data_IF_258837237836
#
_entry.id   IF_258837237836
#
_cell.length_a   1.000
_cell.length_b   1.000
_cell.length_c   1.000
_cell.angle_alpha   90.00
_cell.angle_beta   90.00
_cell.angle_gamma   90.00
#
_symmetry.space_group_name_H-M   'P 1'
#
loop_
_entity.id
_entity.type
_entity.pdbx_description
1 polymer ?
#
# COMPACT_ATOMS: atom_id res chain seq x y z
N UNK A 1 10.91 47.08 -14.15
CA UNK A 1 10.70 45.07 -13.95
C UNK A 1 9.70 45.13 -14.97
N UNK A 2 10.22 43.95 -16.54
CA UNK A 2 9.37 43.97 -17.38
C UNK A 2 8.27 43.13 -17.06
N UNK A 3 7.15 43.61 -17.33
CA UNK A 3 5.52 42.25 -17.13
C UNK A 3 5.79 41.40 -17.86
N UNK A 4 6.68 41.37 -19.25
CA UNK A 4 7.02 39.65 -19.72
C UNK A 4 7.68 39.04 -19.06
N UNK A 5 8.73 39.03 -17.67
CA UNK A 5 9.34 38.44 -16.94
C UNK A 5 8.56 37.53 -16.27
N UNK A 6 7.02 37.96 -15.70
CA UNK A 6 5.98 37.21 -14.94
C UNK A 6 5.25 36.84 -15.67
N UNK A 7 4.87 36.80 -16.76
CA UNK A 7 4.28 35.93 -17.91
C UNK A 7 5.25 34.71 -18.24
N UNK A 8 7.12 34.86 -18.11
CA UNK A 8 7.17 33.63 -18.18
C UNK A 8 7.28 32.85 -17.28
N UNK A 9 7.14 33.57 -16.04
CA UNK A 9 7.99 32.65 -15.01
C UNK A 9 6.43 32.12 -14.06
N UNK A 10 4.92 32.59 -15.34
CA UNK A 10 3.91 32.12 -14.49
C UNK A 10 3.90 30.85 -15.59
N UNK A 11 3.99 30.92 -16.97
CA UNK A 11 4.32 29.88 -17.49
C UNK A 11 5.02 28.51 -17.33
N UNK A 12 6.08 28.86 -16.93
CA UNK A 12 7.43 27.72 -16.45
C UNK A 12 6.44 27.34 -14.97
N UNK A 13 5.80 27.72 -14.35
CA UNK A 13 4.95 27.19 -12.99
C UNK A 13 4.34 26.65 -13.47
N UNK A 14 2.79 27.15 -14.23
CA UNK A 14 1.51 25.94 -14.74
C UNK A 14 2.67 24.86 -15.52
N UNK A 15 3.74 24.93 -16.00
CA UNK A 15 4.13 23.94 -16.48
C UNK A 15 4.98 22.90 -15.93
N UNK A 16 5.28 23.07 -14.93
CA UNK A 16 5.60 22.38 -13.56
C UNK A 16 4.60 21.52 -13.09
N UNK A 17 3.85 22.21 -12.81
CA UNK A 17 2.00 22.16 -12.17
C UNK A 17 1.76 21.04 -12.76
N UNK A 18 1.41 20.79 -14.29
CA UNK A 18 1.02 20.27 -15.27
C UNK A 18 1.61 19.01 -15.50
N UNK A 19 2.79 19.24 -15.69
CA UNK A 19 3.97 17.83 -15.54
C UNK A 19 3.96 16.90 -14.28
N UNK A 20 3.59 17.62 -13.25
CA UNK A 20 3.58 17.11 -11.95
C UNK A 20 1.62 16.27 -11.76
N UNK A 21 1.36 16.90 -12.58
CA UNK A 21 -0.13 16.25 -12.36
C UNK A 21 -0.77 15.17 -13.37
N UNK A 22 0.14 15.27 -14.46
CA UNK A 22 0.43 14.26 -15.65
C UNK A 22 0.96 12.90 -15.39
N UNK A 23 2.33 12.74 -14.72
CA UNK A 23 2.70 11.71 -13.33
C UNK A 23 1.24 11.20 -12.39
N UNK A 24 0.57 11.78 -12.19
CA UNK A 24 -0.50 11.16 -11.10
C UNK A 24 -1.60 10.72 -11.83
N UNK A 25 -1.62 10.63 -13.59
CA UNK A 25 -2.73 10.80 -14.28
C UNK A 25 -2.69 9.48 -15.18
N UNK A 26 -1.26 9.24 -15.58
CA UNK A 26 -0.54 8.27 -16.63
C UNK A 26 -0.50 6.65 -15.65
N UNK A 27 -1.40 6.02 -15.29
CA UNK A 27 -1.74 4.65 -14.25
C UNK A 27 -2.40 4.45 -15.62
N UNK A 28 -1.43 3.69 -16.73
CA UNK A 28 -1.91 2.60 -17.73
C UNK A 28 -1.91 1.25 -16.60
N UNK A 29 -3.45 1.20 -16.39
CA UNK A 29 -3.71 -0.15 -15.55
C UNK A 29 -3.73 -0.35 -14.46
N UNK A 30 -5.18 0.81 -13.74
CA UNK A 30 -5.61 1.13 -12.64
C UNK A 30 -6.82 -0.32 -12.26
N UNK A 31 -6.40 -1.58 -12.78
CA UNK A 31 -7.06 -2.98 -12.29
C UNK A 31 -6.12 -4.02 -10.84
N UNK A 32 -6.85 -4.26 -9.92
CA UNK A 32 -6.13 -5.18 -9.31
C UNK A 32 -6.75 -6.41 -10.03
N UNK A 33 -5.14 -7.06 -10.45
CA UNK A 33 -4.93 -8.19 -10.94
C UNK A 33 -5.36 -9.09 -9.92
N UNK A 34 -6.46 -10.05 -10.51
CA UNK A 34 -7.34 -11.55 -10.18
C UNK A 34 -7.81 -12.16 -10.84
N UNK A 35 -7.77 -13.51 -10.96
CA UNK A 35 -8.56 -14.86 -11.17
C UNK A 35 -9.12 -15.04 -10.52
N UNK A 36 -10.55 -16.20 -11.09
CA UNK A 36 -11.32 -16.91 -10.16
C UNK A 36 -10.57 -18.19 -10.32
N UNK A 37 -10.79 -19.08 -9.00
CA UNK A 37 -10.57 -20.35 -8.84
C UNK A 37 -11.82 -20.88 -9.55
N UNK A 38 -11.29 -22.39 -9.44
CA UNK A 38 -12.51 -23.12 -9.77
C UNK A 38 -13.78 -23.46 -8.95
N UNK A 39 -13.89 -22.45 -7.57
CA UNK A 39 -14.97 -22.48 -6.83
C UNK A 39 -15.53 -21.41 -7.27
N UNK A 40 -15.09 -20.63 -8.44
CA UNK A 40 -15.57 -19.18 -8.29
C UNK A 40 -14.88 -17.99 -6.87
N UNK A 41 -14.09 -18.55 -6.29
CA UNK A 41 -13.81 -17.76 -5.27
C UNK A 41 -12.40 -16.86 -6.19
N UNK A 42 -12.51 -15.44 -5.60
CA UNK A 42 -11.17 -14.58 -6.27
C UNK A 42 -10.08 -14.47 -5.44
N UNK A 43 -9.05 -14.57 -6.34
CA UNK A 43 -7.46 -14.73 -5.85
C UNK A 43 -6.82 -13.68 -6.78
N UNK A 44 -6.18 -12.81 -6.20
CA UNK A 44 -5.33 -11.75 -6.08
C UNK A 44 -4.15 -12.22 -6.72
N UNK A 45 -3.64 -12.10 -7.97
CA UNK A 45 -2.63 -12.88 -9.07
C UNK A 45 -1.26 -12.20 -8.22
N UNK A 46 0.27 -12.94 -8.19
CA UNK A 46 1.14 -12.53 -8.19
C UNK A 46 2.29 -11.42 -9.29
N UNK A 47 1.58 -10.23 -9.18
CA UNK A 47 2.00 -9.20 -10.14
C UNK A 47 3.21 -8.70 -9.54
N UNK A 48 4.01 -7.73 -9.93
CA UNK A 48 5.01 -6.65 -9.31
C UNK A 48 4.28 -5.01 -9.05
N UNK A 49 3.20 -5.41 -9.63
CA UNK A 49 2.14 -3.88 -9.68
C UNK A 49 1.58 -4.53 -8.60
N UNK A 50 0.57 -5.12 -8.21
CA UNK A 50 -0.14 -5.72 -7.11
C UNK A 50 0.83 -5.91 -5.51
N UNK A 51 2.44 -6.25 -5.79
CA UNK A 51 2.91 -6.29 -4.52
C UNK A 51 3.45 -4.79 -4.71
N UNK A 52 3.57 -4.24 -5.48
CA UNK A 52 3.84 -2.15 -5.02
C UNK A 52 2.57 -1.53 -4.71
N UNK A 53 1.46 -1.92 -4.84
CA UNK A 53 0.43 -1.11 -4.73
C UNK A 53 -0.03 -1.41 -2.83
N UNK A 54 0.45 -3.53 -2.77
CA UNK A 54 0.37 -3.71 -1.35
C UNK A 54 1.55 -2.93 -0.45
N UNK A 55 2.57 -2.77 -0.68
CA UNK A 55 3.85 -2.63 -0.22
C UNK A 55 3.65 -0.80 -0.04
N UNK A 56 3.43 -0.24 -0.59
CA UNK A 56 2.75 1.05 -0.25
C UNK A 56 1.37 0.89 0.88
N UNK A 57 0.65 0.82 0.75
CA UNK A 57 -0.66 1.04 1.54
C UNK A 57 -0.58 0.40 3.36
N UNK A 58 1.01 -0.76 2.96
CA UNK A 58 1.55 -1.37 4.24
C UNK A 58 2.29 -0.65 5.30
N UNK A 59 3.09 0.23 4.13
CA UNK A 59 4.33 1.10 5.04
C UNK A 59 3.44 2.35 5.22
N UNK A 60 1.96 2.59 4.85
CA UNK A 60 1.73 4.02 5.07
C UNK A 60 1.20 3.60 6.44
N UNK A 61 0.14 2.21 6.72
CA UNK A 61 -0.28 1.64 7.94
C UNK A 61 0.63 1.08 8.71
N UNK A 62 1.71 1.05 8.65
CA UNK A 62 3.44 1.21 10.11
C UNK A 62 3.88 2.40 10.19
N UNK A 63 3.60 3.74 9.43
CA UNK A 63 3.85 4.60 9.69
C UNK A 63 2.86 5.20 10.40
N UNK A 64 2.11 4.92 10.13
CA UNK A 64 0.76 5.53 11.63
C UNK A 64 0.96 4.92 12.71
N UNK A 65 0.76 3.43 12.78
CA UNK A 65 0.92 2.76 13.95
C UNK A 65 2.36 2.99 14.64
N UNK A 66 3.45 3.56 14.18
CA UNK A 66 4.68 3.85 14.84
C UNK A 66 4.37 5.71 15.38
N UNK A 67 3.57 6.19 14.59
CA UNK A 67 3.09 7.49 15.02
C UNK A 67 1.94 7.43 16.68
N UNK A 68 1.78 5.66 16.80
CA UNK A 68 0.84 5.98 17.78
C UNK A 68 -0.61 6.24 17.95
N UNK A 69 -0.91 6.14 16.43
CA UNK A 69 -2.37 6.61 15.78
C UNK A 69 -3.18 5.58 16.43
N UNK A 70 -4.18 5.74 16.73
CA UNK A 70 -5.62 4.90 17.28
C UNK A 70 -6.48 4.94 16.03
N UNK A 71 -6.58 3.44 16.16
CA UNK A 71 -7.94 3.25 14.91
C UNK A 71 -8.85 3.80 15.37
N UNK A 72 -9.66 3.97 14.20
CA UNK A 72 -11.15 4.75 14.78
C UNK A 72 -12.24 3.42 14.92
N UNK A 73 -12.13 2.32 14.50
CA UNK A 73 -13.13 1.13 15.27
C UNK A 73 -12.85 0.87 16.65
N UNK A 74 -11.26 1.26 17.12
CA UNK A 74 -11.33 1.34 18.90
C UNK A 74 -10.27 -0.17 18.45
N UNK A 75 -9.86 -0.69 17.79
CA UNK A 75 -9.52 -2.10 17.59
C UNK A 75 -7.51 -1.75 18.10
N UNK A 76 -7.27 -2.73 18.27
CA UNK A 76 -5.26 -2.47 17.94
C UNK A 76 -4.88 -2.60 16.71
N UNK A 77 -3.32 -2.19 17.02
CA UNK A 77 -2.92 -2.21 15.53
C UNK A 77 -2.39 -4.16 15.63
N UNK A 78 -2.16 -4.47 16.29
CA UNK A 78 -1.91 -5.73 16.35
C UNK A 78 -3.15 -6.80 15.61
N UNK A 79 -4.25 -6.79 16.05
CA UNK A 79 -5.81 -7.23 15.26
C UNK A 79 -5.82 -6.70 13.68
N UNK A 80 -5.20 -5.36 13.47
CA UNK A 80 -5.44 -4.75 12.65
C UNK A 80 -4.95 -5.80 11.78
N UNK A 81 -3.36 -6.08 11.59
CA UNK A 81 -2.57 -6.51 11.15
C UNK A 81 -2.94 -8.51 10.82
N UNK A 82 -3.11 -8.84 12.10
CA UNK A 82 -3.83 -10.14 11.86
C UNK A 82 -5.17 -10.45 10.71
N UNK A 83 -6.04 -9.34 10.85
CA UNK A 83 -6.74 -9.30 9.75
C UNK A 83 -6.16 -9.18 8.60
N UNK A 84 -5.55 -8.41 7.86
CA UNK A 84 -4.33 -8.09 6.95
C UNK A 84 -4.29 -9.32 6.65
N UNK A 85 -3.37 -10.00 7.55
CA UNK A 85 -2.85 -11.53 6.88
C UNK A 85 -3.46 -12.45 7.06
N UNK A 86 -4.67 -12.72 7.92
CA UNK A 86 -5.39 -13.47 7.40
C UNK A 86 -6.02 -13.52 6.01
N UNK A 87 -6.52 -12.08 5.46
CA UNK A 87 -7.19 -11.82 4.41
C UNK A 87 -6.17 -12.20 2.93
N UNK A 88 -4.70 -12.25 3.50
CA UNK A 88 -3.90 -12.36 2.34
C UNK A 88 -3.60 -13.61 2.38
N UNK A 89 -3.47 -14.53 2.94
CA UNK A 89 -3.57 -15.78 3.24
C UNK A 89 -4.21 -16.78 2.22
N UNK A 90 -5.66 -16.20 2.51
CA UNK A 90 -6.68 -16.68 1.75
C UNK A 90 -7.18 -16.16 0.27
N UNK A 91 -6.77 -14.72 -0.09
CA UNK A 91 -7.21 -14.24 -1.28
C UNK A 91 -5.74 -13.91 -1.92
N UNK A 92 -4.49 -14.49 -1.86
CA UNK A 92 -3.38 -13.72 -3.04
C UNK A 92 -2.98 -15.35 -3.06
N UNK A 93 -2.43 -15.10 -4.69
CA UNK A 93 -1.77 -16.38 -5.26
C UNK A 93 -0.27 -16.63 -4.55
N UNK A 94 0.85 -15.73 -4.12
CA UNK A 94 1.48 -15.94 -3.28
C UNK A 94 1.71 -14.83 -1.85
N UNK A 95 0.98 -15.70 -1.02
CA UNK A 95 0.80 -14.74 0.75
C UNK A 95 1.79 -14.56 1.40
N UNK A 96 2.84 -15.37 1.49
CA UNK A 96 4.01 -15.53 2.56
C UNK A 96 5.08 -14.27 1.99
N UNK A 97 5.24 -13.81 0.55
CA UNK A 97 6.01 -12.45 0.32
C UNK A 97 5.42 -11.42 0.99
N UNK A 98 4.11 -11.23 0.81
CA UNK A 98 3.10 -9.73 1.72
C UNK A 98 3.11 -10.16 3.37
N UNK A 99 3.05 -11.38 3.65
CA UNK A 99 3.52 -11.64 5.27
C UNK A 99 4.89 -10.93 5.87
N UNK A 100 5.61 -11.73 5.16
CA UNK A 100 6.97 -11.58 5.11
C UNK A 100 7.23 -10.30 4.87
N UNK A 101 6.87 -9.57 4.31
CA UNK A 101 7.14 -7.67 3.74
C UNK A 101 6.43 -6.94 5.25
N UNK A 102 5.43 -7.18 5.54
CA UNK A 102 4.73 -7.05 7.16
C UNK A 102 5.87 -7.02 7.90
N UNK A 103 5.94 -8.25 7.78
CA UNK A 103 7.05 -8.55 9.24
C UNK A 103 8.19 -7.44 9.55
N UNK A 104 8.55 -7.81 7.87
CA UNK A 104 10.20 -7.65 7.99
C UNK A 104 10.28 -5.78 8.47
N UNK A 105 9.25 -5.05 7.60
CA UNK A 105 8.97 -3.44 7.49
C UNK A 105 8.53 -2.98 9.25
N UNK A 106 7.81 -3.71 9.69
CA UNK A 106 7.39 -3.63 10.79
C UNK A 106 8.92 -3.77 12.15
N UNK A 107 9.86 -4.97 12.06
CA UNK A 107 11.11 -4.65 12.45
C UNK A 107 11.75 -3.77 12.32
N UNK A 108 12.27 -3.28 11.24
CA UNK A 108 12.87 -2.17 10.52
C UNK A 108 12.26 -0.78 11.18
N UNK A 109 10.93 -0.68 11.14
CA UNK A 109 10.27 0.34 11.88
C UNK A 109 10.60 0.80 13.39
N UNK A 110 11.38 -0.72 14.15
CA UNK A 110 11.26 -0.73 15.69
C UNK A 110 9.92 -1.10 16.28
N UNK A 111 8.88 -1.68 15.52
CA UNK A 111 7.42 -1.95 16.16
C UNK A 111 7.69 -3.32 16.68
N UNK A 112 6.19 -3.92 17.60
CA UNK A 112 6.48 -4.75 18.50
C UNK A 112 6.35 -5.86 17.48
N UNK A 113 7.04 -7.18 17.69
CA UNK A 113 6.01 -8.02 16.93
C UNK A 113 4.72 -8.72 16.74
N UNK A 114 4.45 -9.48 15.67
CA UNK A 114 2.42 -9.78 16.07
C UNK A 114 2.61 -10.84 16.81
N UNK A 115 1.55 -10.70 17.68
CA UNK A 115 1.22 -11.70 18.73
C UNK A 115 -0.19 -12.62 17.85
N UNK A 116 0.34 -14.06 17.98
CA UNK A 116 -0.78 -15.15 17.51
C UNK A 116 -0.38 -15.28 15.52
N UNK A 117 0.84 -14.72 15.38
CA UNK A 117 0.96 -14.89 13.53
C UNK A 117 0.81 -16.51 13.18
N UNK A 118 0.93 -17.22 13.75
CA UNK A 118 1.91 -18.35 14.14
C UNK A 118 0.60 -19.32 14.17
N UNK A 119 -0.67 -18.68 15.23
CA UNK A 119 -1.60 -19.62 15.27
C UNK A 119 -2.59 -20.11 14.12
N UNK A 120 -1.86 -19.42 12.83
CA UNK A 120 -2.93 -19.52 11.84
C UNK A 120 -2.52 -19.78 10.40
N UNK A 121 -1.75 -21.33 10.62
CA UNK A 121 -0.78 -21.67 9.35
C UNK A 121 -0.92 -21.55 7.93
N UNK A 122 -0.16 -21.28 7.08
CA UNK A 122 -0.85 -20.89 5.78
C UNK A 122 -1.58 -22.23 5.02
#
# INVERSE_FOLDING_TARGET
MNIWYWLLIAAGLAALLLGACAKAFSGNGSGIDYRRDGTGKTILLDTPGQRADAAMAYDANIAMERRGHRLSDGGTWNDRWLRIIKSVRRNSENPEWYVQYIVTKRREAGLPELVGLDDDPP
#
